data_IF_183751543735
#
_entry.id   IF_183751543735
#
_cell.length_a   1.000
_cell.length_b   1.000
_cell.length_c   1.000
_cell.angle_alpha   90.00
_cell.angle_beta   90.00
_cell.angle_gamma   90.00
#
_symmetry.space_group_name_H-M   'P 1'
#
loop_
_entity.id
_entity.type
_entity.pdbx_description
1 polymer ?
#
# COMPACT_ATOMS: atom_id res chain seq x y z
N UNK A 1 -0.43 -33.25 -64.41
CA UNK A 1 -1.15 -33.41 -63.41
C UNK A 1 -0.17 -34.72 -62.58
N UNK A 2 0.87 -34.97 -62.59
CA UNK A 2 1.74 -36.00 -61.67
C UNK A 2 2.72 -34.75 -60.91
N UNK A 3 3.14 -33.87 -61.69
CA UNK A 3 3.40 -32.80 -60.76
C UNK A 3 2.82 -32.05 -59.69
N UNK A 4 1.41 -32.00 -60.11
CA UNK A 4 0.72 -31.24 -59.00
C UNK A 4 0.18 -31.73 -57.48
N UNK A 5 0.35 -33.51 -58.18
CA UNK A 5 0.18 -34.36 -57.24
C UNK A 5 0.79 -34.16 -56.07
N UNK A 6 2.35 -34.52 -56.88
CA UNK A 6 3.51 -34.07 -55.67
C UNK A 6 4.26 -33.12 -54.77
N UNK A 7 3.56 -32.05 -55.60
CA UNK A 7 3.50 -30.81 -54.83
C UNK A 7 2.58 -30.47 -53.91
N UNK A 8 1.56 -30.85 -53.84
CA UNK A 8 0.39 -31.37 -53.02
C UNK A 8 0.63 -31.90 -52.15
N UNK A 9 1.45 -32.94 -52.11
CA UNK A 9 1.75 -33.95 -51.34
C UNK A 9 3.12 -33.63 -50.49
N UNK A 10 3.82 -32.83 -50.71
CA UNK A 10 5.10 -31.83 -50.35
C UNK A 10 3.93 -31.11 -49.32
N UNK A 11 2.85 -30.19 -49.86
CA UNK A 11 2.56 -29.13 -48.82
C UNK A 11 1.89 -30.09 -47.91
N UNK A 12 1.38 -30.91 -48.13
CA UNK A 12 0.71 -31.46 -46.79
C UNK A 12 1.65 -32.23 -46.25
N UNK A 13 2.54 -32.22 -46.02
CA UNK A 13 3.75 -33.15 -45.48
C UNK A 13 4.28 -32.09 -44.66
N UNK A 14 4.18 -30.96 -44.92
CA UNK A 14 4.67 -29.84 -44.29
C UNK A 14 3.73 -28.95 -43.38
N UNK A 15 2.62 -29.18 -43.71
CA UNK A 15 1.51 -29.19 -42.73
C UNK A 15 1.19 -29.36 -41.85
N UNK A 16 1.61 -30.94 -41.65
CA UNK A 16 1.69 -31.83 -40.43
C UNK A 16 2.74 -31.95 -39.65
N UNK A 17 4.40 -31.21 -40.24
CA UNK A 17 5.27 -31.22 -39.52
C UNK A 17 5.48 -29.91 -38.40
N UNK A 18 3.93 -29.96 -37.62
CA UNK A 18 4.00 -28.84 -36.72
C UNK A 18 4.00 -29.35 -35.44
N UNK A 19 5.22 -29.86 -34.97
CA UNK A 19 5.73 -30.49 -33.85
C UNK A 19 5.39 -29.68 -32.67
N UNK A 20 4.54 -29.25 -32.36
CA UNK A 20 4.49 -28.50 -30.85
C UNK A 20 4.85 -28.82 -29.85
N UNK A 21 5.55 -28.43 -29.64
CA UNK A 21 6.96 -29.37 -27.93
C UNK A 21 5.84 -28.48 -27.29
N UNK A 22 5.59 -29.60 -26.48
CA UNK A 22 4.58 -28.80 -25.27
C UNK A 22 5.59 -28.64 -24.14
N UNK A 23 5.10 -27.40 -23.95
CA UNK A 23 5.88 -26.86 -22.84
C UNK A 23 5.54 -26.60 -21.30
N UNK A 24 5.74 -28.24 -21.14
CA UNK A 24 4.59 -28.29 -19.67
C UNK A 24 6.29 -27.84 -19.02
N UNK A 25 6.14 -26.57 -17.92
CA UNK A 25 6.85 -26.05 -16.63
C UNK A 25 7.43 -27.38 -16.10
N UNK A 26 8.76 -27.39 -15.52
CA UNK A 26 9.36 -28.26 -15.33
C UNK A 26 9.11 -27.84 -13.35
N UNK A 27 8.50 -28.85 -12.35
CA UNK A 27 8.61 -28.05 -10.94
C UNK A 27 10.15 -27.15 -10.44
N UNK A 28 9.89 -26.51 -10.12
CA UNK A 28 11.00 -24.95 -9.13
C UNK A 28 11.87 -26.07 -8.33
N UNK A 29 13.47 -25.95 -8.07
CA UNK A 29 14.62 -26.67 -7.69
C UNK A 29 15.06 -25.60 -6.55
N UNK A 30 14.02 -24.63 -5.91
CA UNK A 30 14.49 -24.17 -5.22
C UNK A 30 15.76 -22.79 -5.24
N UNK A 31 15.89 -22.83 -6.65
CA UNK A 31 16.45 -22.00 -7.21
C UNK A 31 16.36 -20.26 -7.55
N UNK A 32 15.18 -20.15 -7.54
CA UNK A 32 14.75 -18.68 -7.62
C UNK A 32 15.48 -17.64 -7.18
N UNK A 33 15.71 -16.84 -8.55
CA UNK A 33 16.42 -15.59 -7.78
C UNK A 33 15.00 -14.42 -7.67
N UNK A 34 15.20 -13.87 -6.19
CA UNK A 34 14.73 -12.31 -6.07
C UNK A 34 14.72 -11.06 -6.38
N UNK A 35 14.51 -10.09 -6.19
CA UNK A 35 14.85 -8.87 -6.22
C UNK A 35 15.25 -8.19 -5.16
N UNK A 36 14.37 -8.81 -3.97
CA UNK A 36 15.28 -8.54 -2.79
C UNK A 36 14.74 -9.86 -1.89
N UNK A 37 15.30 -9.76 -0.98
CA UNK A 37 15.77 -10.87 0.13
C UNK A 37 14.48 -10.45 1.27
N UNK A 38 14.77 -8.82 1.46
CA UNK A 38 13.84 -7.96 2.39
C UNK A 38 12.96 -7.12 2.05
N UNK A 39 11.14 -7.16 1.56
CA UNK A 39 10.17 -6.33 1.13
C UNK A 39 10.13 -5.45 2.62
N UNK A 40 10.41 -3.67 3.14
CA UNK A 40 10.24 -3.46 3.69
C UNK A 40 8.86 -2.45 3.01
N UNK A 41 8.00 -2.66 4.13
CA UNK A 41 6.95 -1.59 4.21
C UNK A 41 7.15 -0.66 4.65
N UNK A 42 6.94 0.72 3.95
CA UNK A 42 7.01 2.06 5.03
C UNK A 42 6.04 2.16 6.35
N UNK A 43 6.37 3.00 7.04
CA UNK A 43 5.66 3.51 8.25
C UNK A 43 4.07 3.47 7.83
N UNK A 44 3.39 2.78 8.40
CA UNK A 44 1.36 2.83 8.25
C UNK A 44 1.04 3.47 9.12
N UNK A 45 -0.01 3.88 9.44
CA UNK A 45 -1.05 4.20 10.41
C UNK A 45 -1.88 2.88 10.68
N UNK A 46 -2.35 2.86 12.15
CA UNK A 46 -3.32 2.09 12.17
C UNK A 46 -4.93 2.19 11.07
N UNK A 47 -5.13 1.23 10.81
CA UNK A 47 -6.66 1.32 10.11
C UNK A 47 -6.25 1.80 8.50
N UNK A 48 -5.23 2.43 7.88
CA UNK A 48 -4.65 2.65 7.14
C UNK A 48 -4.12 1.86 6.05
N UNK A 49 -4.55 1.71 4.44
CA UNK A 49 -3.63 0.76 3.83
C UNK A 49 -2.18 1.31 3.34
N UNK A 50 -1.37 0.32 3.20
CA UNK A 50 -0.17 0.92 2.59
C UNK A 50 -0.13 0.84 1.46
N UNK A 51 0.86 1.62 1.44
CA UNK A 51 1.00 1.45 -0.65
C UNK A 51 1.29 -0.02 -1.61
N UNK A 52 1.26 -0.38 -2.57
CA UNK A 52 1.48 -1.29 -2.94
C UNK A 52 2.84 -1.73 -2.98
N UNK A 53 3.60 -2.45 -2.61
CA UNK A 53 5.29 -3.00 -3.29
C UNK A 53 5.27 -4.01 -4.27
N UNK A 54 6.20 -4.06 -4.74
CA UNK A 54 6.87 -4.94 -5.61
C UNK A 54 7.58 -5.61 -5.59
N UNK A 55 7.44 -6.86 -5.44
CA UNK A 55 9.01 -8.26 -5.46
C UNK A 55 8.53 -9.24 -6.84
N UNK A 56 10.27 -8.70 -7.42
CA UNK A 56 10.36 -9.60 -8.49
C UNK A 56 10.96 -11.00 -8.19
N UNK A 57 10.18 -12.21 -9.04
CA UNK A 57 10.83 -13.14 -8.98
C UNK A 57 11.22 -13.75 -10.02
N UNK A 58 12.56 -14.53 -10.31
CA UNK A 58 13.29 -14.29 -11.82
C UNK A 58 13.31 -16.48 -11.49
N UNK A 59 12.99 -16.65 -13.15
CA UNK A 59 13.35 -17.53 -13.51
C UNK A 59 14.43 -17.70 -14.14
N UNK A 60 15.91 -17.66 -14.11
CA UNK A 60 17.25 -17.67 -15.09
C UNK A 60 17.26 -19.11 -15.68
N UNK A 61 16.86 -19.86 -15.44
CA UNK A 61 17.04 -21.53 -15.99
C UNK A 61 16.39 -21.09 -17.80
N UNK A 62 16.70 -22.12 -18.63
CA UNK A 62 16.63 -21.61 -19.79
C UNK A 62 15.02 -22.63 -20.35
N UNK A 63 14.26 -22.87 -19.27
CA UNK A 63 13.13 -23.77 -19.30
C UNK A 63 12.11 -23.29 -18.43
N UNK A 64 11.01 -22.99 -19.09
CA UNK A 64 9.78 -23.01 -17.92
C UNK A 64 9.56 -23.44 -16.46
N UNK A 65 9.28 -22.96 -15.52
CA UNK A 65 9.47 -23.13 -14.17
C UNK A 65 7.91 -23.28 -13.60
N UNK A 66 7.66 -24.05 -12.42
CA UNK A 66 6.27 -23.72 -11.88
C UNK A 66 6.43 -24.03 -10.28
N UNK A 67 6.27 -23.21 -9.69
CA UNK A 67 6.34 -22.88 -8.57
C UNK A 67 5.04 -24.03 -7.74
N UNK A 68 5.37 -24.97 -7.03
CA UNK A 68 4.23 -25.77 -6.42
C UNK A 68 3.55 -24.76 -5.36
N UNK A 69 4.13 -23.95 -4.65
CA UNK A 69 3.47 -23.12 -3.82
C UNK A 69 4.04 -21.92 -3.61
N UNK A 70 3.17 -20.88 -3.89
CA UNK A 70 3.71 -19.00 -3.23
C UNK A 70 2.44 -19.02 -1.98
N UNK A 71 2.96 -18.78 -0.65
CA UNK A 71 1.81 -18.13 0.39
C UNK A 71 2.85 -17.48 1.61
N UNK A 72 1.89 -16.98 2.14
CA UNK A 72 2.16 -15.93 3.16
C UNK A 72 2.59 -17.25 4.25
N UNK A 73 3.69 -16.91 5.01
CA UNK A 73 3.99 -17.91 6.24
C UNK A 73 2.59 -18.17 7.16
N UNK A 74 2.26 -16.29 7.22
CA UNK A 74 1.28 -16.81 8.82
C UNK A 74 -0.48 -17.52 8.04
N UNK A 75 -0.32 -17.90 6.96
CA UNK A 75 -1.75 -18.13 6.37
C UNK A 75 -2.55 -17.05 5.98
N UNK A 76 -3.89 -17.18 6.67
CA UNK A 76 -5.17 -16.51 6.44
C UNK A 76 -5.04 -16.17 7.87
N UNK A 77 -4.48 -15.73 8.78
CA UNK A 77 -3.85 -15.16 10.48
C UNK A 77 -2.75 -14.08 9.71
N UNK A 78 -2.61 -13.91 8.13
CA UNK A 78 -1.69 -12.76 7.50
C UNK A 78 -2.38 -11.53 7.26
N UNK A 79 -1.96 -10.60 8.15
CA UNK A 79 -2.31 -9.22 7.93
C UNK A 79 -1.86 -8.35 6.92
N UNK A 80 -1.15 -8.98 5.67
CA UNK A 80 -0.53 -8.89 4.00
C UNK A 80 -1.49 -9.46 3.43
N UNK A 81 -1.45 -8.56 1.79
CA UNK A 81 -1.81 -9.44 0.80
C UNK A 81 -1.11 -9.22 -0.27
N UNK A 82 -1.27 -10.44 -1.04
CA UNK A 82 -0.95 -10.71 -2.08
C UNK A 82 -1.21 -10.64 -3.41
N UNK A 83 -0.73 -10.59 -4.39
CA UNK A 83 -1.25 -10.11 -6.13
C UNK A 83 -0.29 -10.98 -6.89
N UNK A 84 -0.08 -12.12 -7.16
CA UNK A 84 1.04 -13.03 -8.00
C UNK A 84 0.34 -12.88 -9.52
N UNK A 85 1.26 -12.34 -10.20
CA UNK A 85 0.60 -11.93 -11.50
C UNK A 85 -0.93 -11.60 -12.09
N UNK A 86 -1.36 -10.52 -11.22
CA UNK A 86 -2.56 -10.27 -11.77
C UNK A 86 -3.77 -11.42 -10.78
N UNK A 87 -3.52 -12.36 -10.73
CA UNK A 87 -4.58 -12.85 -8.91
C UNK A 87 -4.28 -12.25 -7.60
N UNK A 88 -5.49 -11.42 -6.87
CA UNK A 88 -4.90 -11.79 -5.84
C UNK A 88 -5.67 -12.67 -4.61
N UNK A 89 -4.64 -12.82 -3.57
CA UNK A 89 -4.67 -14.12 -2.93
C UNK A 89 -3.72 -14.13 -1.88
N UNK A 90 -3.73 -15.27 -0.96
CA UNK A 90 -2.66 -15.90 0.13
C UNK A 90 -2.07 -17.06 -0.16
N UNK A 91 -2.31 -17.69 -0.77
CA UNK A 91 -1.89 -18.70 -1.26
C UNK A 91 -2.53 -18.95 -2.67
N UNK A 92 -1.40 -19.13 -3.41
CA UNK A 92 -1.53 -19.68 -5.20
C UNK A 92 -0.22 -21.11 -5.55
N UNK A 93 -1.18 -21.74 -5.91
CA UNK A 93 -0.44 -22.83 -6.49
C UNK A 93 -0.10 -23.28 -7.88
N UNK A 94 0.58 -23.85 -8.27
CA UNK A 94 1.33 -24.03 -9.74
C UNK A 94 1.35 -22.83 -10.05
N UNK A 95 2.19 -21.89 -9.77
CA UNK A 95 2.47 -20.63 -10.19
C UNK A 95 3.83 -20.66 -11.40
N UNK A 96 3.51 -20.68 -12.60
CA UNK A 96 4.50 -20.88 -13.92
C UNK A 96 4.88 -19.59 -14.33
N UNK A 97 6.60 -19.72 -14.50
CA UNK A 97 7.42 -18.62 -15.07
C UNK A 97 8.48 -18.92 -15.71
N UNK A 98 8.49 -18.05 -16.95
CA UNK A 98 9.19 -18.52 -18.30
C UNK A 98 10.30 -18.71 -18.17
N UNK A 99 10.76 -19.16 -18.99
CA UNK A 99 12.42 -19.39 -19.25
C UNK A 99 13.05 -18.11 -19.56
N UNK A 100 14.00 -17.83 -18.56
CA UNK A 100 14.60 -16.44 -18.72
C UNK A 100 13.50 -15.06 -18.46
N UNK A 101 12.76 -15.53 -17.41
CA UNK A 101 11.65 -14.30 -17.65
C UNK A 101 11.70 -14.48 -16.10
N UNK A 102 10.31 -13.24 -15.64
CA UNK A 102 9.95 -12.85 -14.21
C UNK A 102 8.60 -12.65 -14.08
N UNK A 103 7.84 -12.90 -12.90
CA UNK A 103 6.60 -12.31 -12.52
C UNK A 103 7.01 -11.54 -11.69
N UNK A 104 6.03 -10.55 -11.29
CA UNK A 104 5.53 -9.87 -10.47
C UNK A 104 4.84 -9.99 -9.25
N UNK A 105 4.98 -9.64 -7.82
CA UNK A 105 4.32 -9.89 -7.09
C UNK A 105 4.04 -8.62 -6.27
N UNK A 106 2.83 -8.49 -5.82
CA UNK A 106 2.20 -7.23 -5.33
C UNK A 106 2.07 -7.23 -4.19
N UNK A 107 2.81 -6.63 -2.80
CA UNK A 107 2.40 -6.51 -1.53
C UNK A 107 1.57 -5.68 -0.71
N UNK A 108 0.28 -5.43 -0.21
CA UNK A 108 -0.01 -4.67 0.89
C UNK A 108 -0.46 -5.13 1.80
N UNK A 109 -0.43 -4.22 2.88
CA UNK A 109 -0.97 -4.61 4.31
C UNK A 109 -2.22 -3.06 4.42
N UNK A 110 -3.07 -3.65 5.54
CA UNK A 110 -3.78 -2.56 6.41
C UNK A 110 -4.15 -3.50 7.65
N UNK A 111 -3.34 -3.01 8.79
CA UNK A 111 -3.00 -3.43 9.90
C UNK A 111 -3.84 -2.45 11.15
N UNK A 112 -4.59 -3.17 12.02
CA UNK A 112 -5.40 -2.85 12.93
C UNK A 112 -4.03 -2.91 14.32
N UNK A 113 -3.63 -1.39 14.53
CA UNK A 113 -2.03 -1.72 15.91
C UNK A 113 -2.86 -2.71 16.86
N UNK A 114 -4.44 -2.37 17.17
CA UNK A 114 -4.68 -2.81 18.31
C UNK A 114 -4.80 -4.74 17.92
N UNK A 115 -4.72 -5.06 17.00
CA UNK A 115 -4.79 -6.37 16.69
C UNK A 115 -3.20 -7.00 16.73
N UNK A 116 -2.28 -6.35 16.86
CA UNK A 116 -0.38 -6.62 17.10
C UNK A 116 0.02 -6.12 18.08
N UNK A 117 0.56 -7.30 19.00
CA UNK A 117 1.75 -7.12 20.15
C UNK A 117 2.88 -6.12 20.04
N UNK A 118 3.44 -5.85 18.89
CA UNK A 118 4.17 -5.00 18.82
C UNK A 118 4.28 -4.07 17.36
N UNK A 119 4.74 -2.94 17.80
CA UNK A 119 4.86 -1.79 16.09
C UNK A 119 5.10 -2.88 15.37
N UNK A 120 6.32 -3.65 15.11
CA UNK A 120 7.19 -3.98 14.12
C UNK A 120 6.24 -5.62 13.90
N UNK A 121 5.07 -5.26 12.69
CA UNK A 121 4.70 -6.72 12.07
C UNK A 121 5.44 -7.30 11.24
N UNK A 122 5.68 -8.75 10.78
CA UNK A 122 6.59 -9.35 10.17
C UNK A 122 5.88 -10.63 9.63
N UNK A 123 5.96 -10.94 8.83
CA UNK A 123 5.85 -12.51 8.12
C UNK A 123 6.41 -12.49 6.87
N UNK A 124 6.49 -13.73 5.63
CA UNK A 124 7.32 -13.83 4.92
C UNK A 124 6.75 -14.40 3.82
N UNK A 125 7.38 -13.86 2.50
CA UNK A 125 6.62 -15.13 1.57
C UNK A 125 7.18 -16.39 1.34
N UNK A 126 6.82 -17.44 1.32
CA UNK A 126 6.99 -19.10 1.27
C UNK A 126 7.06 -19.47 0.05
N UNK A 127 7.87 -19.57 -0.76
CA UNK A 127 7.92 -20.17 -1.67
C UNK A 127 8.43 -21.48 -1.87
N UNK A 128 7.84 -22.60 -2.52
CA UNK A 128 7.72 -24.17 -2.45
C UNK A 128 7.98 -24.65 -1.47
N UNK A 129 7.49 -26.69 -1.47
CA UNK A 129 7.63 -26.84 0.66
C UNK A 129 8.99 -27.74 0.20
N UNK A 130 9.44 -27.90 1.43
CA UNK A 130 9.89 -28.88 1.99
C UNK A 130 11.65 -28.63 1.51
N UNK A 131 12.28 -29.30 1.06
CA UNK A 131 13.83 -28.78 0.51
C UNK A 131 14.31 -27.58 0.06
N UNK A 132 13.52 -27.20 -1.04
CA UNK A 132 13.63 -26.62 -1.86
C UNK A 132 12.70 -25.43 -1.75
N UNK A 133 12.19 -24.86 -0.57
CA UNK A 133 12.07 -23.88 0.30
C UNK A 133 12.54 -22.52 0.25
N UNK A 134 11.94 -21.37 -0.39
CA UNK A 134 12.88 -20.07 -0.03
C UNK A 134 11.74 -19.02 0.51
N UNK A 135 12.16 -18.11 0.87
CA UNK A 135 11.32 -17.45 2.02
C UNK A 135 11.73 -15.71 1.03
N UNK A 136 10.98 -15.01 1.19
CA UNK A 136 11.36 -13.19 1.17
C UNK A 136 10.93 -12.98 2.27
N UNK A 137 11.25 -11.51 3.29
CA UNK A 137 11.22 -11.29 4.54
C UNK A 137 10.00 -10.42 4.18
N UNK A 138 8.78 -9.86 5.05
CA UNK A 138 7.69 -8.46 5.06
C UNK A 138 7.96 -8.11 6.49
N UNK A 139 8.85 -7.11 6.33
CA UNK A 139 8.42 -6.18 7.69
C UNK A 139 7.75 -5.18 7.07
N UNK A 140 6.95 -4.80 8.21
CA UNK A 140 6.28 -3.16 8.25
C UNK A 140 6.20 -2.51 9.54
N UNK A 141 6.54 -1.18 9.71
CA UNK A 141 6.08 -0.71 11.07
C UNK A 141 4.61 0.22 11.14
N UNK A 142 4.12 -0.35 11.83
CA UNK A 142 2.56 -0.06 12.45
C UNK A 142 2.82 1.18 13.42
N UNK A 143 2.20 2.26 13.03
CA UNK A 143 1.93 3.17 14.17
C UNK A 143 0.43 3.15 14.56
N UNK A 144 0.37 3.26 15.96
CA UNK A 144 -1.08 4.17 16.80
C UNK A 144 -0.97 5.58 16.26
N UNK A 145 -2.42 6.20 16.22
CA UNK A 145 -2.43 7.54 16.01
C UNK A 145 -4.16 8.11 16.28
N UNK A 146 -4.18 9.52 16.31
CA UNK A 146 -5.35 10.33 16.51
C UNK A 146 -6.32 10.66 15.13
N UNK A 147 -7.09 9.69 15.05
CA UNK A 147 -7.66 10.40 13.28
C UNK A 147 -8.52 11.85 13.54
N UNK A 148 -8.34 12.43 13.09
CA UNK A 148 -9.86 13.56 13.14
C UNK A 148 -10.12 14.01 11.79
N UNK A 149 -11.31 13.82 11.52
CA UNK A 149 -11.88 13.88 10.65
C UNK A 149 -13.65 14.26 10.45
N UNK A 150 -13.70 14.85 9.03
CA UNK A 150 -15.15 15.46 9.61
C UNK A 150 -16.34 14.38 9.84
N UNK A 151 -17.26 14.56 11.00
CA UNK A 151 -18.61 13.65 11.11
C UNK A 151 -19.14 13.30 9.47
N UNK A 152 -19.78 12.21 9.35
CA UNK A 152 -20.94 11.94 8.09
C UNK A 152 -22.64 11.83 8.81
N UNK A 153 -23.48 12.20 8.72
CA UNK A 153 -24.63 12.23 8.90
C UNK A 153 -25.41 10.93 8.57
N UNK A 154 -26.82 10.59 8.80
CA UNK A 154 -27.11 9.39 8.78
C UNK A 154 -27.60 8.86 7.11
N UNK A 155 -27.03 10.00 6.02
CA UNK A 155 -27.22 10.06 4.59
C UNK A 155 -25.75 9.84 4.47
N UNK A 156 -24.95 10.31 4.94
CA UNK A 156 -24.15 9.63 4.12
C UNK A 156 -23.07 11.13 3.97
N UNK A 157 -23.93 11.98 3.83
CA UNK A 157 -23.13 14.06 4.11
C UNK A 157 -22.05 14.02 4.94
N UNK A 158 -21.28 14.37 4.60
CA UNK A 158 -19.79 15.16 4.80
C UNK A 158 -19.61 16.38 5.58
N UNK A 159 -19.83 16.49 6.74
CA UNK A 159 -19.76 18.02 7.75
C UNK A 159 -18.83 18.77 6.70
N UNK A 160 -19.24 20.17 6.69
CA UNK A 160 -18.35 20.99 5.43
C UNK A 160 -18.29 22.35 6.75
N UNK A 161 -16.91 23.01 5.97
CA UNK A 161 -16.91 24.44 6.43
C UNK A 161 -17.02 25.12 5.51
N UNK A 162 -18.06 25.97 5.54
CA UNK A 162 -18.25 27.63 5.08
C UNK A 162 -16.83 28.06 5.12
N UNK A 163 -16.15 28.82 3.47
CA UNK A 163 -15.07 28.90 3.98
C UNK A 163 -14.57 30.65 3.08
N UNK A 164 -15.99 31.00 2.26
CA UNK A 164 -16.55 32.61 1.68
C UNK A 164 -17.91 32.12 1.05
N UNK A 165 -18.02 33.24 0.32
CA UNK A 165 -18.97 33.30 -0.74
C UNK A 165 -18.71 33.67 -1.67
N UNK A 166 -19.28 33.18 -2.99
CA UNK A 166 -18.52 33.74 -4.55
C UNK A 166 -19.74 35.22 -4.82
N UNK A 167 -19.19 35.70 -5.98
CA UNK A 167 -20.01 37.19 -6.44
C UNK A 167 -21.16 36.62 -6.81
N UNK A 168 -22.09 35.47 -6.91
CA UNK A 168 -23.14 35.37 -7.38
C UNK A 168 -23.99 34.93 -5.89
N UNK A 169 -23.77 35.36 -4.52
CA UNK A 169 -24.07 34.56 -3.81
C UNK A 169 -24.16 32.95 -2.75
N UNK A 170 -23.16 32.34 -4.08
CA UNK A 170 -22.94 31.18 -3.62
C UNK A 170 -21.74 30.51 -2.52
N UNK A 171 -22.27 29.53 -1.41
CA UNK A 171 -21.55 29.24 -0.63
C UNK A 171 -19.95 28.49 -0.74
N UNK A 172 -19.28 29.12 -0.76
CA UNK A 172 -17.51 28.00 -1.04
C UNK A 172 -17.93 27.42 0.11
N UNK A 173 -17.86 26.08 0.33
CA UNK A 173 -17.36 25.04 1.70
C UNK A 173 -16.54 23.82 1.00
N UNK A 174 -15.73 23.25 2.17
CA UNK A 174 -14.79 22.63 2.01
C UNK A 174 -15.20 21.33 3.58
N UNK A 175 -14.73 20.07 3.23
CA UNK A 175 -14.81 18.97 3.58
C UNK A 175 -14.32 19.16 5.54
N UNK A 176 -14.56 19.25 6.32
CA UNK A 176 -14.03 19.82 7.57
C UNK A 176 -14.82 19.62 8.93
N UNK A 177 -14.02 19.95 9.56
CA UNK A 177 -15.16 20.04 11.55
C UNK A 177 -14.37 21.09 12.16
N UNK A 178 -15.12 21.50 13.57
CA UNK A 178 -14.75 22.30 14.48
C UNK A 178 -13.50 21.28 15.30
N UNK A 179 -12.87 21.86 15.78
CA UNK A 179 -12.13 21.44 17.55
C UNK A 179 -13.05 21.46 18.30
N UNK A 180 -13.01 20.98 19.18
CA UNK A 180 -14.20 21.06 20.79
C UNK A 180 -13.50 22.19 21.60
N UNK A 181 -13.59 23.21 21.45
CA UNK A 181 -13.59 24.69 22.27
C UNK A 181 -12.09 24.77 22.13
N UNK A 182 -10.98 24.74 23.67
CA UNK A 182 -10.01 24.82 23.23
C UNK A 182 -9.34 23.78 23.62
N UNK A 183 -7.98 23.72 22.84
CA UNK A 183 -7.70 22.27 22.26
C UNK A 183 -6.33 22.21 21.89
N UNK A 184 -5.90 20.77 22.86
CA UNK A 184 -4.23 20.64 23.01
C UNK A 184 -3.53 19.63 22.41
N UNK A 185 -3.04 19.44 21.42
CA UNK A 185 -2.42 18.60 20.61
C UNK A 185 -0.72 17.99 21.20
N UNK A 186 -0.70 17.00 22.22
CA UNK A 186 0.66 16.11 22.92
C UNK A 186 1.94 15.93 21.71
N UNK A 187 2.75 15.50 22.60
CA UNK A 187 3.59 14.22 21.76
C UNK A 187 3.06 12.78 22.39
N UNK A 188 2.22 12.20 22.81
CA UNK A 188 1.99 10.81 23.26
C UNK A 188 1.81 10.28 21.93
N UNK A 189 0.58 10.70 21.00
CA UNK A 189 0.54 9.94 19.24
C UNK A 189 0.64 11.29 18.49
N UNK A 190 0.66 10.78 16.94
CA UNK A 190 0.59 11.30 16.31
C UNK A 190 -0.93 11.74 15.82
N UNK A 191 -1.48 12.54 15.09
CA UNK A 191 -2.68 13.55 14.79
C UNK A 191 -2.58 13.17 12.96
N UNK A 192 -3.88 12.24 12.77
CA UNK A 192 -3.89 12.43 11.58
C UNK A 192 -4.94 12.97 11.18
N UNK A 193 -5.50 14.32 10.10
CA UNK A 193 -6.35 14.79 9.77
C UNK A 193 -6.67 14.36 8.50
N UNK A 194 -7.87 14.40 8.13
CA UNK A 194 -8.49 14.25 6.63
C UNK A 194 -9.75 15.50 7.09
N UNK A 195 -9.42 16.59 5.39
CA UNK A 195 -10.24 17.63 5.84
C UNK A 195 -9.85 18.22 6.22
N UNK A 196 -10.78 19.86 6.26
CA UNK A 196 -10.37 20.60 7.15
C UNK A 196 -10.63 20.68 8.70
N UNK A 197 -9.35 20.78 9.43
CA UNK A 197 -9.96 20.51 10.73
C UNK A 197 -9.59 22.76 11.18
N UNK A 198 -10.68 23.24 11.33
CA UNK A 198 -11.08 24.64 11.96
C UNK A 198 -11.05 24.69 13.27
N UNK A 199 -9.97 25.79 14.19
CA UNK A 199 -10.24 26.37 15.61
C UNK A 199 -11.35 26.81 15.45
N UNK A 200 -11.87 27.01 16.00
CA UNK A 200 -13.30 27.48 16.26
C UNK A 200 -13.42 29.20 16.92
N UNK A 201 -14.33 29.97 16.43
CA UNK A 201 -14.00 31.59 17.06
C UNK A 201 -13.83 31.97 18.70
N UNK A 202 -12.57 32.19 18.67
CA UNK A 202 -12.47 33.03 20.33
C UNK A 202 -11.64 31.71 21.07
N UNK A 203 -11.14 30.56 20.14
CA UNK A 203 -10.66 29.25 20.63
C UNK A 203 -9.13 29.21 20.56
N UNK A 204 -8.45 28.63 21.64
CA UNK A 204 -7.20 28.73 20.84
C UNK A 204 -6.83 26.94 20.86
N UNK A 205 -6.03 26.38 19.56
CA UNK A 205 -5.22 24.87 19.45
C UNK A 205 -4.11 25.39 19.58
N UNK A 206 -3.60 24.62 20.50
CA UNK A 206 -1.91 24.55 21.31
C UNK A 206 -1.23 23.25 20.71
N UNK A 207 -0.31 23.52 20.28
CA UNK A 207 0.45 21.79 19.71
C UNK A 207 2.15 21.75 20.09
N UNK A 208 2.10 20.98 21.51
CA UNK A 208 3.15 21.09 22.13
C UNK A 208 4.65 20.23 21.52
N UNK A 209 5.24 20.42 22.10
CA UNK A 209 7.04 20.34 21.92
C UNK A 209 6.93 18.41 21.19
N UNK A 210 7.26 18.35 20.03
CA UNK A 210 7.30 16.97 19.69
C UNK A 210 6.26 16.15 19.24
N UNK A 211 4.91 16.91 19.31
CA UNK A 211 3.82 16.64 18.41
C UNK A 211 4.43 16.70 16.83
N UNK A 212 3.38 15.03 16.90
CA UNK A 212 3.27 14.49 15.43
C UNK A 212 1.73 15.40 14.43
N UNK A 213 2.16 16.32 13.63
CA UNK A 213 0.84 16.03 13.00
C UNK A 213 1.16 15.72 11.46
N UNK A 214 -0.07 14.91 10.98
CA UNK A 214 -0.08 14.12 9.60
C UNK A 214 -1.58 15.01 8.99
N UNK A 215 -1.02 15.38 7.60
CA UNK A 215 -2.00 16.03 6.83
C UNK A 215 -2.99 15.00 5.65
N UNK A 216 -4.26 14.40 6.20
CA UNK A 216 -4.34 13.89 4.51
C UNK A 216 -4.51 14.54 3.07
N UNK A 217 -4.20 13.98 1.86
CA UNK A 217 -4.81 15.07 1.24
C UNK A 217 -6.04 15.56 0.91
N UNK A 218 -6.20 16.65 0.55
CA UNK A 218 -7.20 17.38 0.51
C UNK A 218 -7.38 18.07 1.99
N UNK A 219 -6.70 18.48 3.17
CA UNK A 219 -6.75 18.53 4.53
C UNK A 219 -6.10 20.40 4.54
N UNK A 220 -5.98 20.77 5.78
CA UNK A 220 -5.36 21.89 6.33
C UNK A 220 -6.12 22.29 7.60
N UNK A 221 -5.65 23.16 7.93
CA UNK A 221 -6.07 23.84 9.25
C UNK A 221 -6.43 25.06 8.90
N UNK A 222 -7.66 25.86 9.62
CA UNK A 222 -8.35 26.73 9.35
C UNK A 222 -8.47 27.54 10.78
N UNK A 223 -7.58 28.69 10.92
CA UNK A 223 -7.99 29.63 12.20
C UNK A 223 -9.34 30.59 11.92
N UNK A 224 -10.06 30.76 12.90
CA UNK A 224 -11.40 31.51 12.56
C UNK A 224 -10.85 32.67 13.01
N UNK A 225 -11.59 33.70 13.28
CA UNK A 225 -11.70 34.79 13.30
C UNK A 225 -11.66 34.70 15.17
N UNK A 226 -10.28 35.64 15.76
CA UNK A 226 -10.24 35.67 17.24
C UNK A 226 -9.44 34.38 17.51
N UNK A 227 -9.40 33.27 16.95
CA UNK A 227 -9.17 32.15 17.60
C UNK A 227 -7.21 31.93 17.14
N UNK A 228 -6.65 31.49 18.02
CA UNK A 228 -5.17 31.27 18.27
C UNK A 228 -4.79 29.66 17.80
N UNK A 229 -3.54 30.14 17.03
CA UNK A 229 -2.86 28.86 16.89
C UNK A 229 -1.60 28.98 17.74
N UNK A 230 -1.18 28.11 18.71
CA UNK A 230 0.14 28.35 19.57
C UNK A 230 0.61 27.02 18.97
N UNK A 231 2.34 27.06 18.53
CA UNK A 231 2.90 25.55 18.04
C UNK A 231 4.50 26.00 19.26
N UNK A 232 4.94 25.03 20.44
CA UNK A 232 5.47 24.95 21.02
C UNK A 232 6.65 24.37 20.92
N UNK A 233 7.08 24.53 19.49
CA UNK A 233 8.42 23.69 19.33
C UNK A 233 9.82 23.68 19.74
N UNK A 234 10.60 22.77 20.03
CA UNK A 234 11.59 23.45 20.91
C UNK A 234 12.68 22.42 20.27
N UNK A 235 13.89 22.97 20.56
CA UNK A 235 15.17 22.25 19.66
C UNK A 235 15.97 20.77 20.06
N UNK A 236 15.58 19.83 19.17
CA UNK A 236 15.47 18.39 19.10
C UNK A 236 14.38 17.89 20.16
N UNK A 237 13.27 18.79 20.10
CA UNK A 237 11.76 18.53 20.13
C UNK A 237 11.05 18.89 19.42
N UNK A 238 11.10 18.80 17.95
CA UNK A 238 10.44 20.26 17.20
C UNK A 238 8.60 19.70 16.98
N UNK A 239 7.77 19.71 16.70
CA UNK A 239 6.44 20.13 16.35
C UNK A 239 6.95 19.57 15.12
N UNK A 240 6.56 18.33 14.11
CA UNK A 240 6.52 17.94 12.87
C UNK A 240 5.09 18.30 12.49
N UNK A 241 5.29 18.43 11.08
CA UNK A 241 3.93 18.76 10.59
C UNK A 241 4.78 18.21 8.97
N UNK A 242 4.03 17.13 8.40
CA UNK A 242 3.99 16.51 7.26
C UNK A 242 3.14 16.22 6.73
N UNK A 243 2.56 15.36 5.82
CA UNK A 243 1.55 14.32 4.97
C UNK A 243 1.44 12.96 5.82
N UNK A 244 0.59 11.95 5.47
CA UNK A 244 0.09 11.16 6.10
C UNK A 244 0.96 10.03 5.65
N UNK A 245 1.09 10.09 4.03
CA UNK A 245 2.09 9.15 3.22
C UNK A 245 3.17 9.13 3.63
N UNK A 246 4.28 8.51 4.69
CA UNK A 246 5.51 8.69 4.80
C UNK A 246 6.03 7.83 4.07
N UNK A 247 5.75 7.48 2.51
CA UNK A 247 6.74 6.31 2.01
C UNK A 247 7.53 7.88 1.75
N UNK A 248 8.84 6.97 1.36
CA UNK A 248 10.36 8.17 0.61
C UNK A 248 10.12 9.00 -0.36
N UNK A 249 8.80 8.05 -1.36
CA UNK A 249 8.65 8.35 -2.91
C UNK A 249 7.70 9.40 -3.15
N UNK A 250 6.98 9.77 -1.42
CA UNK A 250 5.76 10.80 -1.26
C UNK A 250 6.39 12.42 -0.54
N UNK A 251 8.13 12.35 -0.24
CA UNK A 251 8.71 13.18 0.48
C UNK A 251 8.47 14.64 0.11
N UNK A 252 8.09 14.78 -1.33
CA UNK A 252 7.94 16.11 -1.98
C UNK A 252 6.71 16.30 -2.33
N UNK A 253 5.62 15.57 -1.59
CA UNK A 253 4.49 16.03 -2.01
C UNK A 253 3.77 16.36 -0.97
N UNK A 254 2.93 17.62 -0.88
CA UNK A 254 2.29 18.28 0.01
C UNK A 254 1.26 17.44 0.33
N UNK A 255 0.66 17.46 2.10
CA UNK A 255 -0.50 16.59 2.39
C UNK A 255 -1.70 17.42 1.98
#
# INVERSE_FOLDING_TARGET
>A
MRYYLTFLLIITLVIFSSCRKDFSANLSTGNLQFSKDTVYLDTVFTNIGSSTYNLKVYNKSNKAISIPSVQLSKGQNSLYRLNVDGTPGQLFENVEILANDSLYIFIETTIDYNLITNPIYTDAIIFDTGENSQRVELITLVKDAYFLYPSKDLNGLVETININTDSNGEEISVNGFYLNGNTTFTNEKPYVIYGYCAIPENKTLTIEAGANIHFHSNSGLIVNKNATLIINGELNNEVLIEGDRLENKFSNIPG
#
